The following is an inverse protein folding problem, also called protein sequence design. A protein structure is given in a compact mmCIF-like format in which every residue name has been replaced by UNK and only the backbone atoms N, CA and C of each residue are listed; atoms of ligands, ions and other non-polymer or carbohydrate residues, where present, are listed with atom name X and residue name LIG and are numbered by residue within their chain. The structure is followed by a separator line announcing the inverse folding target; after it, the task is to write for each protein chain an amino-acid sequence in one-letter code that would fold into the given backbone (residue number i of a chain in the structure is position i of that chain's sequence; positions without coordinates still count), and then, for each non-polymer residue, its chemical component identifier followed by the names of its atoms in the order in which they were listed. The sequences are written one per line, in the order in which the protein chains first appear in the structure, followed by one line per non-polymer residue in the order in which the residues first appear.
data_IF_669956904957
#
_entry.id   IF_669956904957
#
_cell.length_a   1.000
_cell.length_b   1.000
_cell.length_c   1.000
_cell.angle_alpha   90.00
_cell.angle_beta   90.00
_cell.angle_gamma   90.00
#
_symmetry.space_group_name_H-M   'P 1'
#
loop_
_entity.id
_entity.type
_entity.pdbx_description
1 polymer ?
#
# COMPACT_ATOMS: atom_id res chain seq x y z
N UNK A 1 6.56 25.89 -3.11
CA UNK A 1 6.15 25.26 -3.80
C UNK A 1 6.49 23.74 -3.57
N UNK A 2 5.89 22.81 -3.01
CA UNK A 2 6.28 21.69 -2.72
C UNK A 2 6.81 20.64 -3.39
N UNK A 3 7.59 20.30 -3.44
CA UNK A 3 7.97 18.85 -4.36
C UNK A 3 7.45 17.79 -4.49
N UNK A 4 6.79 17.34 -5.77
CA UNK A 4 5.71 16.07 -5.73
C UNK A 4 6.89 15.14 -5.75
N UNK A 5 7.74 14.24 -5.23
CA UNK A 5 8.35 13.04 -5.33
C UNK A 5 8.89 12.70 -3.82
N UNK A 6 8.42 13.24 -3.10
CA UNK A 6 9.35 12.02 -1.55
C UNK A 6 8.45 10.94 -1.44
N UNK A 7 9.53 9.63 -0.80
CA UNK A 7 9.18 8.80 -1.22
C UNK A 7 7.82 8.23 0.64
N UNK A 8 6.95 8.79 0.43
CA UNK A 8 6.70 8.78 2.07
C UNK A 8 5.49 7.19 2.28
N UNK A 9 6.75 6.45 2.21
CA UNK A 9 6.52 4.66 2.18
C UNK A 9 5.40 4.55 3.30
N UNK A 10 5.75 5.33 5.05
CA UNK A 10 5.13 4.94 6.17
C UNK A 10 3.74 5.71 6.23
N UNK A 11 3.24 6.89 5.65
CA UNK A 11 2.27 7.38 6.26
C UNK A 11 1.34 7.34 4.95
N UNK A 12 1.57 6.81 3.81
CA UNK A 12 0.75 5.97 2.74
C UNK A 12 0.05 5.05 3.15
N UNK A 13 -1.42 5.83 3.57
CA UNK A 13 -2.59 4.29 3.61
C UNK A 13 -3.11 4.01 1.78
N UNK A 14 -3.63 2.60 2.15
CA UNK A 14 -4.27 1.91 0.91
C UNK A 14 -5.52 2.65 1.05
N UNK A 15 -6.59 1.66 0.58
CA UNK A 15 -8.12 1.93 0.70
C UNK A 15 -8.89 1.80 1.29
N UNK A 16 -7.79 1.34 2.60
CA UNK A 16 -8.48 0.98 3.83
C UNK A 16 -8.23 2.12 4.81
N UNK A 17 -7.66 2.88 4.38
CA UNK A 17 -6.59 3.47 5.62
C UNK A 17 -5.97 3.48 6.68
N UNK A 18 -5.68 2.19 6.91
CA UNK A 18 -4.63 2.05 7.29
C UNK A 18 -3.53 2.05 6.76
N UNK A 19 -2.57 2.24 8.06
CA UNK A 19 -0.68 2.64 7.57
C UNK A 19 0.27 1.78 8.57
N UNK A 20 1.41 1.88 8.31
CA UNK A 20 2.30 0.87 8.66
C UNK A 20 2.67 0.88 10.28
N UNK A 21 2.25 2.32 11.16
CA UNK A 21 2.16 2.44 12.36
C UNK A 21 0.73 1.82 12.90
N UNK A 22 0.14 1.60 12.33
CA UNK A 22 -1.29 0.92 12.69
C UNK A 22 -1.48 -0.43 13.07
N UNK A 23 -0.04 -1.09 12.33
CA UNK A 23 -0.24 -2.59 12.71
C UNK A 23 0.04 -3.21 13.57
N UNK A 24 -0.16 -4.25 14.34
CA UNK A 24 0.55 -5.00 15.35
C UNK A 24 1.11 -6.36 14.75
N UNK A 25 1.96 -7.35 15.76
CA UNK A 25 2.19 -8.60 15.26
C UNK A 25 0.88 -9.45 14.93
N UNK A 26 -0.58 -8.84 15.41
CA UNK A 26 -1.40 -10.34 15.36
C UNK A 26 -2.17 -9.76 13.96
N UNK A 27 -1.85 -8.49 13.57
CA UNK A 27 -2.26 -8.54 12.19
C UNK A 27 -1.68 -9.48 11.05
N UNK A 28 -0.36 -9.17 11.07
CA UNK A 28 0.72 -10.14 10.27
C UNK A 28 0.07 -11.32 10.34
N UNK A 29 0.15 -12.33 11.80
CA UNK A 29 -0.40 -13.38 11.84
C UNK A 29 -1.28 -13.72 10.71
N UNK A 30 -2.70 -13.08 11.17
CA UNK A 30 -3.54 -13.15 10.26
C UNK A 30 -3.20 -13.37 8.71
N UNK A 31 -2.57 -12.14 8.08
CA UNK A 31 -2.20 -11.67 6.85
C UNK A 31 -1.66 -13.22 6.30
N UNK A 32 -0.29 -14.18 7.38
CA UNK A 32 0.13 -14.95 7.21
C UNK A 32 -0.73 -16.21 7.26
N UNK A 33 -1.38 -16.37 7.99
CA UNK A 33 -2.54 -17.65 7.94
C UNK A 33 -3.54 -17.33 6.53
N UNK A 34 -3.92 -16.27 6.33
CA UNK A 34 -4.63 -16.64 4.94
C UNK A 34 -4.18 -16.73 4.08
N UNK A 35 -2.45 -16.32 4.03
CA UNK A 35 -1.95 -16.59 2.47
C UNK A 35 -1.58 -18.19 2.27
N UNK A 36 -1.12 -18.80 3.77
CA UNK A 36 -1.20 -20.13 4.15
C UNK A 36 -2.03 -21.12 3.50
N UNK A 37 -3.18 -20.72 4.11
CA UNK A 37 -4.39 -21.45 3.65
C UNK A 37 -5.44 -21.17 2.19
N UNK A 38 -4.50 -20.36 1.86
CA UNK A 38 -4.91 -19.84 0.18
C UNK A 38 -6.10 -19.20 0.13
N UNK A 39 -6.40 -18.21 1.18
CA UNK A 39 -7.77 -17.83 1.58
C UNK A 39 -7.69 -15.98 1.35
N UNK A 40 -5.95 -15.66 1.13
CA UNK A 40 -5.48 -14.65 0.78
C UNK A 40 -6.27 -13.58 -0.66
N UNK A 41 -7.30 -12.62 -0.22
CA UNK A 41 -7.79 -11.69 -1.27
C UNK A 41 -6.83 -10.64 -1.84
N UNK A 42 -6.03 -9.95 -2.56
CA UNK A 42 -5.69 -8.85 -3.01
C UNK A 42 -6.86 -7.75 -2.51
N UNK A 43 -6.34 -7.23 -2.07
CA UNK A 43 -7.43 -5.64 -1.81
C UNK A 43 -6.82 -4.58 -3.29
N UNK A 44 -8.11 -3.73 -3.63
CA UNK A 44 -7.96 -3.28 -4.80
C UNK A 44 -6.87 -2.17 -3.97
N UNK A 45 -6.46 -1.59 -5.55
CA UNK A 45 -5.38 -0.34 -5.17
C UNK A 45 -6.11 0.75 -4.74
N UNK A 46 -5.68 1.82 -4.00
CA UNK A 46 -5.68 3.09 -4.33
C UNK A 46 -5.18 4.37 -5.13
N UNK A 47 -6.02 4.72 -5.91
CA UNK A 47 -6.01 5.44 -7.02
C UNK A 47 -5.34 6.98 -6.27
N UNK A 48 -4.24 7.78 -7.06
CA UNK A 48 -4.27 9.11 -6.61
C UNK A 48 -3.45 9.56 -7.85
N UNK A 49 -3.65 10.93 -8.10
CA UNK A 49 -3.58 11.60 -9.90
C UNK A 49 -2.41 12.69 -8.67
N UNK A 50 -1.08 12.54 -9.32
CA UNK A 50 0.08 13.78 -8.82
C UNK A 50 0.33 13.95 -10.00
N UNK A 51 0.31 15.58 -10.14
CA UNK A 51 0.93 16.60 -11.51
C UNK A 51 2.50 16.42 -11.75
N UNK A 52 2.97 16.08 -12.53
CA UNK A 52 4.40 16.38 -13.68
C UNK A 52 4.68 17.48 -13.54
N UNK A 53 5.88 18.01 -13.74
CA UNK A 53 6.61 19.53 -13.52
C UNK A 53 5.99 19.42 -15.23
N UNK A 54 5.82 19.07 -16.04
CA UNK A 54 5.45 19.42 -17.38
C UNK A 54 3.44 19.88 -17.78
N UNK A 55 3.19 19.52 -16.69
CA UNK A 55 1.60 19.98 -16.90
C UNK A 55 0.85 18.89 -17.16
N UNK A 56 1.20 17.33 -17.42
CA UNK A 56 0.78 16.44 -17.50
C UNK A 56 0.55 15.22 -16.22
N UNK A 57 -0.25 14.59 -15.96
CA UNK A 57 -0.23 13.68 -14.68
C UNK A 57 -0.09 12.27 -14.34
N UNK A 58 0.65 11.84 -13.85
CA UNK A 58 1.18 10.65 -13.30
C UNK A 58 -0.39 9.77 -12.59
N UNK A 59 -1.17 8.86 -13.21
CA UNK A 59 -2.10 8.30 -11.73
C UNK A 59 -0.87 7.04 -10.99
N UNK A 60 -0.89 6.56 -9.91
CA UNK A 60 -0.26 6.33 -9.01
C UNK A 60 -1.67 5.27 -8.43
N UNK A 61 -1.08 3.79 -8.25
CA UNK A 61 -1.80 2.59 -7.05
C UNK A 61 -1.29 2.84 -5.53
N UNK A 62 -1.77 2.82 -5.31
CA UNK A 62 -1.52 2.98 -3.50
C UNK A 62 -1.67 1.73 -3.04
N UNK A 63 -1.26 0.29 -2.87
CA UNK A 63 -1.83 -1.00 -1.99
C UNK A 63 -2.32 -0.53 -0.76
N UNK A 64 -2.73 -1.61 -0.16
CA UNK A 64 -3.06 -1.86 1.06
C UNK A 64 -1.40 -1.82 1.87
N UNK A 65 -1.44 -1.78 3.24
CA UNK A 65 -0.39 -2.36 3.77
C UNK A 65 0.03 -3.64 3.71
N UNK A 66 -1.59 -4.93 3.80
CA UNK A 66 -1.73 -5.91 3.56
C UNK A 66 -0.80 -6.56 2.13
N UNK A 67 -1.48 -5.86 1.47
CA UNK A 67 -0.45 -5.97 0.23
C UNK A 67 0.45 -5.86 -0.41
N UNK A 68 1.13 -4.85 0.20
CA UNK A 68 2.49 -4.46 0.58
C UNK A 68 3.40 -5.57 0.80
N UNK A 69 3.01 -6.41 2.22
CA UNK A 69 3.49 -7.48 3.01
C UNK A 69 3.98 -8.60 2.10
N UNK A 70 2.38 -9.09 1.77
CA UNK A 70 2.21 -10.40 1.19
C UNK A 70 3.43 -10.01 -0.55
N UNK A 71 3.26 -8.93 -1.33
CA UNK A 71 4.20 -8.95 -2.43
C UNK A 71 5.65 -8.32 -2.28
N UNK A 72 5.95 -8.02 -0.84
CA UNK A 72 7.38 -8.03 -0.62
C UNK A 72 7.67 -9.40 -0.35
N UNK A 73 6.71 -10.23 0.40
CA UNK A 73 7.10 -11.63 0.97
C UNK A 73 7.51 -12.47 -0.68
N UNK A 74 7.10 -12.26 -1.93
CA UNK A 74 6.98 -13.13 -2.95
C UNK A 74 8.44 -12.20 -4.07
N UNK A 75 8.98 -11.42 -3.39
CA UNK A 75 10.06 -11.05 -3.97
C UNK A 75 11.41 -11.38 -3.94
#
# INVERSE_FOLDING_TARGET
MKSPTTKKRVQTSGINGQTINGMTLDDIKEIHQEYVDGKYQASPVKRVVIPKGNGKTRPLGIPTIKNRITQKSLE
#
